data_IF_892032082456
#
_entry.id   IF_892032082456
#
_cell.length_a   1.000
_cell.length_b   1.000
_cell.length_c   1.000
_cell.angle_alpha   90.00
_cell.angle_beta   90.00
_cell.angle_gamma   90.00
#
_symmetry.space_group_name_H-M   'P 1'
#
loop_
_entity.id
_entity.type
_entity.pdbx_description
1 polymer ?
#
# COMPACT_ATOMS: atom_id res chain seq x y z
N UNK A 1 -5.33 26.51 -5.84
CA UNK A 1 -4.02 26.23 -4.80
C UNK A 1 -4.33 25.07 -4.58
N UNK A 2 -3.09 24.35 -5.11
CA UNK A 2 -2.45 22.98 -4.74
C UNK A 2 -2.25 22.27 -3.55
N UNK A 3 -3.21 22.00 -2.56
CA UNK A 3 -2.75 21.45 -1.35
C UNK A 3 -1.96 20.25 -1.57
N UNK A 4 -0.65 20.63 -1.36
CA UNK A 4 0.46 19.57 -1.04
C UNK A 4 0.55 18.96 0.31
N UNK A 5 0.17 17.22 0.71
CA UNK A 5 0.26 16.72 2.00
C UNK A 5 1.55 16.48 1.84
N UNK A 6 2.24 16.35 3.42
CA UNK A 6 3.83 15.85 4.04
C UNK A 6 2.99 13.99 4.39
N UNK A 7 4.08 13.18 3.60
CA UNK A 7 4.12 12.00 3.54
C UNK A 7 5.16 11.60 5.42
N UNK A 8 4.17 11.42 6.31
CA UNK A 8 4.76 11.05 7.24
C UNK A 8 5.98 9.50 6.96
N UNK A 9 7.10 9.29 7.13
CA UNK A 9 8.02 8.13 7.29
C UNK A 9 8.04 7.42 8.68
N UNK A 10 8.26 6.38 8.49
CA UNK A 10 8.21 5.40 9.92
C UNK A 10 9.42 4.46 9.18
N UNK A 11 10.94 4.34 9.80
CA UNK A 11 11.77 3.74 9.32
C UNK A 11 11.29 2.41 9.89
N UNK A 12 12.12 1.22 8.70
CA UNK A 12 11.66 -0.24 9.50
C UNK A 12 13.29 -0.47 8.62
N UNK A 13 14.46 -0.86 8.98
CA UNK A 13 15.22 -1.14 9.01
C UNK A 13 15.87 -3.00 10.12
N UNK A 14 13.89 -3.11 10.94
CA UNK A 14 14.70 -4.70 11.66
C UNK A 14 13.72 -5.62 11.16
N UNK A 15 12.79 -5.38 10.14
CA UNK A 15 11.92 -6.62 9.79
C UNK A 15 12.69 -7.18 8.60
N UNK A 16 13.59 -7.10 8.37
CA UNK A 16 14.68 -8.21 7.29
C UNK A 16 15.58 -9.14 7.72
N UNK A 17 15.85 -9.56 9.22
CA UNK A 17 16.42 -9.92 9.79
C UNK A 17 15.40 -11.49 10.47
N UNK A 18 14.06 -10.74 10.61
CA UNK A 18 13.44 -12.19 10.90
C UNK A 18 12.88 -13.27 9.98
N UNK A 19 12.99 -12.55 8.67
CA UNK A 19 12.32 -13.70 7.45
C UNK A 19 13.14 -14.33 6.96
N UNK A 20 14.37 -14.58 7.04
CA UNK A 20 15.57 -15.80 7.09
C UNK A 20 15.91 -16.75 7.67
N UNK A 21 15.08 -17.36 8.71
CA UNK A 21 15.13 -17.86 9.79
C UNK A 21 13.83 -18.82 9.84
N UNK A 22 12.78 -18.38 9.22
CA UNK A 22 12.34 -19.60 9.14
C UNK A 22 11.87 -20.46 7.74
N UNK A 23 12.12 -21.48 8.67
CA UNK A 23 12.27 -22.41 7.68
C UNK A 23 11.12 -23.22 6.76
N UNK A 24 11.56 -23.22 5.52
CA UNK A 24 9.63 -24.44 4.89
C UNK A 24 9.63 -25.35 6.09
N UNK A 25 10.08 -25.88 6.27
CA UNK A 25 9.39 -26.98 7.56
C UNK A 25 8.29 -26.28 8.25
N UNK A 26 8.67 -24.86 8.90
CA UNK A 26 7.95 -24.60 10.01
C UNK A 26 6.28 -23.99 9.20
N UNK A 27 6.51 -23.49 7.19
CA UNK A 27 5.26 -23.59 7.04
C UNK A 27 4.35 -24.31 6.31
N UNK A 28 5.19 -25.95 6.39
CA UNK A 28 4.15 -27.10 6.49
C UNK A 28 3.35 -27.55 7.60
N UNK A 29 3.53 -27.07 8.47
CA UNK A 29 3.60 -27.30 9.88
C UNK A 29 2.43 -26.20 10.74
N UNK A 30 2.03 -25.29 9.55
CA UNK A 30 0.78 -24.51 9.75
C UNK A 30 -0.80 -24.50 9.92
N UNK A 31 -1.28 -24.82 10.90
CA UNK A 31 -2.52 -25.70 10.83
C UNK A 31 -3.47 -24.25 9.93
N UNK A 32 -4.15 -24.70 8.90
CA UNK A 32 -4.94 -24.54 7.83
C UNK A 32 -6.60 -23.81 8.31
N UNK A 33 -6.57 -24.02 9.51
CA UNK A 33 -7.61 -23.23 10.59
C UNK A 33 -7.44 -23.20 11.89
N UNK A 34 -8.26 -21.88 12.42
CA UNK A 34 -8.14 -21.65 13.95
C UNK A 34 -8.37 -22.92 14.74
N UNK A 35 -9.26 -23.90 14.27
CA UNK A 35 -9.91 -24.90 15.20
C UNK A 35 -8.48 -26.12 15.02
N UNK A 36 -7.75 -26.18 13.68
CA UNK A 36 -7.03 -26.71 14.24
C UNK A 36 -5.59 -26.39 14.79
N UNK A 37 -5.51 -25.01 15.17
CA UNK A 37 -4.67 -24.21 15.84
C UNK A 37 -4.87 -24.59 17.02
N UNK A 38 -6.18 -24.53 17.51
CA UNK A 38 -6.95 -24.64 19.07
C UNK A 38 -6.33 -26.01 19.46
N UNK A 39 -6.62 -27.12 18.58
CA UNK A 39 -6.43 -28.52 19.08
C UNK A 39 -5.18 -28.39 19.32
N UNK A 40 -4.13 -28.04 18.35
CA UNK A 40 -2.48 -28.34 18.48
C UNK A 40 -1.85 -27.66 19.68
N UNK A 41 -2.95 -26.43 19.95
CA UNK A 41 -2.31 -25.87 20.94
C UNK A 41 -2.86 -25.89 22.34
N UNK A 42 -3.74 -26.91 22.54
CA UNK A 42 -4.34 -27.80 23.37
C UNK A 42 -3.55 -29.44 23.86
N UNK A 43 -3.41 -29.71 22.79
CA UNK A 43 -2.75 -31.23 22.36
C UNK A 43 -0.85 -30.56 23.19
N UNK A 44 -0.72 -29.58 22.86
CA UNK A 44 1.17 -28.81 23.45
C UNK A 44 0.57 -28.67 25.00
N UNK A 45 -0.03 -27.58 25.23
CA UNK A 45 -0.75 -27.27 26.77
C UNK A 45 -0.75 -28.79 27.80
N UNK A 46 -1.54 -29.49 27.00
CA UNK A 46 -2.01 -31.20 27.81
C UNK A 46 -0.61 -31.86 28.41
N UNK A 47 0.36 -31.45 27.93
CA UNK A 47 1.83 -32.17 28.08
C UNK A 47 2.90 -31.74 28.98
N UNK A 48 2.75 -30.67 29.42
CA UNK A 48 3.47 -30.00 30.36
C UNK A 48 2.74 -29.47 31.42
N UNK A 49 2.97 -30.60 32.72
CA UNK A 49 2.74 -30.37 34.28
C UNK A 49 4.01 -28.98 34.29
N UNK A 50 2.94 -28.10 34.94
CA UNK A 50 3.43 -26.73 35.83
C UNK A 50 4.15 -25.92 34.87
N UNK A 51 3.41 -25.06 34.10
CA UNK A 51 3.58 -23.78 34.31
C UNK A 51 3.00 -22.96 34.98
N UNK A 52 2.61 -22.10 36.01
CA UNK A 52 2.04 -21.83 37.26
C UNK A 52 1.25 -20.51 36.71
N UNK A 53 0.89 -20.20 35.18
CA UNK A 53 0.32 -19.08 34.69
C UNK A 53 -0.88 -19.07 35.13
N UNK A 54 -1.79 -18.38 35.88
CA UNK A 54 -2.86 -18.44 36.39
C UNK A 54 -4.36 -17.91 34.67
N UNK A 55 -5.09 -19.12 35.24
CA UNK A 55 -5.83 -18.78 33.59
C UNK A 55 -6.12 -17.57 33.28
N UNK A 56 -6.16 -16.04 33.90
CA UNK A 56 -6.58 -14.86 33.37
C UNK A 56 -5.44 -14.66 32.99
N UNK A 57 -4.14 -15.10 33.11
CA UNK A 57 -2.90 -14.34 32.36
C UNK A 57 -2.21 -14.98 31.10
N UNK A 58 -2.81 -16.20 30.51
CA UNK A 58 -2.12 -17.22 29.51
C UNK A 58 -3.75 -16.29 28.60
N UNK A 59 -4.93 -16.05 28.60
CA UNK A 59 -6.30 -15.65 27.94
C UNK A 59 -5.63 -14.26 27.31
N UNK A 60 -5.13 -13.35 28.50
CA UNK A 60 -4.67 -11.86 28.09
C UNK A 60 -3.84 -12.01 27.35
N UNK A 61 -2.55 -13.01 27.18
CA UNK A 61 -1.70 -12.82 26.42
C UNK A 61 -2.36 -13.40 25.24
N UNK A 62 -2.61 -14.63 25.01
CA UNK A 62 -3.72 -15.08 23.44
C UNK A 62 -4.24 -13.83 22.76
N UNK A 63 -5.41 -13.14 23.93
CA UNK A 63 -5.99 -11.76 23.50
C UNK A 63 -5.09 -10.77 23.10
N UNK A 64 -3.79 -10.97 23.35
CA UNK A 64 -2.80 -9.66 22.83
C UNK A 64 -2.10 -10.12 21.58
N UNK A 65 -1.88 -11.29 21.63
CA UNK A 65 -1.35 -12.14 20.21
C UNK A 65 -1.85 -12.05 19.02
N UNK A 66 -3.19 -12.22 19.72
CA UNK A 66 -4.72 -12.50 18.42
C UNK A 66 -4.73 -11.01 17.70
N UNK A 67 -5.01 -9.93 19.14
CA UNK A 67 -4.91 -8.66 18.95
C UNK A 67 -3.84 -7.66 18.06
N UNK A 68 -2.42 -8.38 17.88
CA UNK A 68 -1.74 -8.13 17.19
C UNK A 68 -1.34 -8.63 15.59
N UNK A 69 -2.07 -9.78 16.08
CA UNK A 69 -2.14 -10.65 14.39
C UNK A 69 -3.08 -10.07 13.78
N UNK A 70 -4.02 -9.69 14.31
CA UNK A 70 -5.43 -9.01 13.43
C UNK A 70 -4.98 -7.72 12.81
N UNK A 71 -3.39 -7.41 13.33
CA UNK A 71 -2.80 -5.82 13.15
C UNK A 71 -2.39 -6.28 11.92
N UNK A 72 -1.62 -6.90 12.02
CA UNK A 72 -0.76 -7.41 11.01
C UNK A 72 -1.51 -7.56 9.95
N UNK A 73 -2.90 -8.42 9.66
CA UNK A 73 -3.50 -9.04 8.72
C UNK A 73 -4.13 -7.64 8.29
N UNK A 74 -4.31 -6.34 8.82
CA UNK A 74 -5.28 -5.25 8.32
C UNK A 74 -4.61 -5.13 6.71
N UNK A 75 -2.99 -5.54 6.41
CA UNK A 75 -2.46 -4.63 4.95
C UNK A 75 -3.25 -5.88 4.03
N UNK A 76 -3.69 -5.77 2.98
CA UNK A 76 -3.88 -6.38 1.84
C UNK A 76 -5.49 -6.99 1.72
N UNK A 77 -6.43 -5.78 2.24
CA UNK A 77 -7.87 -6.13 1.08
C UNK A 77 -8.94 -4.95 1.32
N UNK A 78 -8.81 -3.76 1.85
CA UNK A 78 -9.90 -2.92 1.78
C UNK A 78 -9.44 -1.80 0.36
N UNK A 79 -9.93 -2.23 -0.36
CA UNK A 79 -9.59 -1.23 -1.39
C UNK A 79 -11.24 -0.29 -1.84
N UNK A 80 -12.05 -0.29 -0.87
CA UNK A 80 -13.12 0.10 -1.42
C UNK A 80 -14.04 1.71 0.12
N UNK A 81 -13.03 2.67 0.47
CA UNK A 81 -13.73 3.57 0.53
C UNK A 81 -13.11 5.08 0.40
N UNK A 82 -12.45 4.87 -0.66
CA UNK A 82 -11.76 6.20 -1.00
C UNK A 82 -13.20 7.12 -1.97
N UNK A 83 -13.26 8.55 -1.07
CA UNK A 83 -14.03 9.27 -1.68
C UNK A 83 -13.98 10.10 -3.01
N UNK A 84 -14.69 9.52 -4.26
CA UNK A 84 -14.81 10.12 -5.47
C UNK A 84 -14.25 11.39 -5.48
N UNK A 85 -13.14 12.07 -5.86
CA UNK A 85 -12.58 13.17 -6.11
C UNK A 85 -12.06 13.49 -8.07
N UNK A 86 -11.82 14.28 -8.52
CA UNK A 86 -11.57 14.38 -9.81
C UNK A 86 -10.42 14.36 -9.64
N UNK A 87 -9.44 12.72 -10.74
CA UNK A 87 -8.35 12.65 -11.17
C UNK A 87 -7.71 14.77 -11.79
N UNK A 88 -6.90 14.44 -10.78
CA UNK A 88 -5.86 15.55 -11.34
C UNK A 88 -4.90 15.21 -13.13
N UNK A 89 -5.00 14.46 -13.59
CA UNK A 89 -4.73 14.16 -15.45
C UNK A 89 -6.06 14.45 -16.38
N UNK A 90 -6.64 13.15 -15.89
CA UNK A 90 -8.15 13.32 -16.62
C UNK A 90 -9.35 13.71 -16.37
N UNK A 91 -9.07 14.40 -14.93
CA UNK A 91 -10.42 14.94 -14.68
C UNK A 91 -11.69 14.65 -14.48
N UNK A 92 -11.83 13.62 -14.41
CA UNK A 92 -13.01 12.89 -13.96
C UNK A 92 -13.23 12.39 -12.50
N UNK A 93 -14.32 12.32 -12.46
CA UNK A 93 -14.71 11.73 -10.96
C UNK A 93 -14.48 10.72 -10.73
N UNK A 94 -13.90 9.70 -9.94
CA UNK A 94 -13.35 8.61 -9.98
C UNK A 94 -13.01 8.39 -8.42
N UNK A 95 -12.71 7.08 -8.06
CA UNK A 95 -11.63 6.76 -6.78
C UNK A 95 -10.05 7.48 -6.87
N UNK A 96 -9.99 7.93 -6.04
CA UNK A 96 -7.96 8.52 -6.59
C UNK A 96 -7.07 7.73 -5.63
N UNK A 97 -5.96 7.26 -5.87
CA UNK A 97 -4.50 6.93 -5.40
C UNK A 97 -3.63 7.87 -5.88
N UNK A 98 -3.12 7.96 -4.48
CA UNK A 98 -1.55 9.29 -3.99
C UNK A 98 -0.71 8.39 -5.15
N UNK A 99 -0.30 9.39 -6.15
CA UNK A 99 1.20 8.88 -7.14
C UNK A 99 2.50 9.92 -6.65
N UNK A 100 3.48 9.23 -6.41
CA UNK A 100 4.41 10.07 -6.35
C UNK A 100 4.90 10.70 -7.48
N UNK A 101 5.80 12.18 -7.62
CA UNK A 101 6.05 12.37 -8.94
C UNK A 101 7.35 12.23 -8.90
N UNK A 102 7.92 11.91 -7.87
CA UNK A 102 9.33 11.25 -7.10
C UNK A 102 9.17 9.83 -7.08
N UNK A 103 9.54 8.91 -7.77
CA UNK A 103 9.46 7.62 -7.34
C UNK A 103 9.68 7.26 -6.00
N UNK A 104 9.66 6.80 -5.22
CA UNK A 104 9.87 6.18 -4.06
C UNK A 104 11.00 5.53 -3.82
N UNK A 105 11.58 4.71 -5.01
CA UNK A 105 12.56 3.94 -5.24
C UNK A 105 14.06 5.14 -5.84
N UNK A 106 13.52 6.37 -6.22
CA UNK A 106 14.69 6.86 -6.40
C UNK A 106 14.95 7.94 -5.33
N UNK A 107 14.57 7.87 -4.23
CA UNK A 107 14.59 8.64 -3.39
C UNK A 107 15.62 8.89 -2.64
N UNK A 108 16.33 7.48 -1.84
CA UNK A 108 17.84 7.39 -1.69
C UNK A 108 18.76 7.74 -2.06
N UNK A 109 19.06 7.94 -3.77
CA UNK A 109 19.96 8.03 -4.81
C UNK A 109 19.99 9.35 -4.67
N UNK A 110 18.70 10.07 -5.02
CA UNK A 110 18.74 11.54 -5.53
C UNK A 110 18.44 12.57 -4.14
N UNK A 111 18.25 12.46 -2.74
CA UNK A 111 18.69 12.98 -1.74
C UNK A 111 19.85 12.61 -1.36
N UNK A 112 21.26 11.51 -1.53
CA UNK A 112 22.85 11.40 -1.48
C UNK A 112 23.48 12.32 -2.42
N UNK A 113 22.81 12.56 -3.72
CA UNK A 113 23.05 13.83 -4.55
C UNK A 113 22.71 14.80 -4.39
N UNK A 114 21.99 15.29 -3.10
CA UNK A 114 21.69 16.86 -2.71
C UNK A 114 20.71 17.31 -4.18
N UNK A 115 20.52 16.52 -4.87
CA UNK A 115 19.42 17.10 -6.08
C UNK A 115 18.23 17.34 -5.57
N UNK A 116 17.36 16.78 -4.52
CA UNK A 116 16.40 16.99 -4.17
C UNK A 116 16.42 17.40 -2.67
N UNK A 117 15.70 18.43 -1.92
CA UNK A 117 15.54 18.22 -0.36
C UNK A 117 14.38 17.51 0.42
N UNK A 118 14.74 17.29 1.38
CA UNK A 118 13.84 16.12 2.43
C UNK A 118 12.00 16.19 1.82
N UNK A 119 11.86 17.65 2.08
CA UNK A 119 10.24 18.44 1.89
C UNK A 119 9.79 18.31 0.56
N UNK A 120 10.93 18.25 -0.21
CA UNK A 120 10.70 18.00 -1.83
C UNK A 120 10.38 16.88 -2.72
N UNK A 121 11.23 15.99 -2.09
CA UNK A 121 10.98 15.00 -2.40
C UNK A 121 9.70 13.68 -2.65
N UNK A 122 8.32 14.00 -1.58
CA UNK A 122 7.55 13.30 -1.77
C UNK A 122 6.25 14.10 -2.00
N UNK A 123 6.01 14.99 -2.81
CA UNK A 123 5.26 15.63 -3.42
C UNK A 123 5.08 14.36 -4.65
N UNK A 124 3.39 14.45 -4.65
CA UNK A 124 2.62 13.93 -5.62
C UNK A 124 1.17 14.40 -6.18
N UNK A 125 0.25 13.61 -7.02
CA UNK A 125 -1.07 14.25 -6.86
C UNK A 125 -1.92 13.14 -6.68
N UNK A 126 -3.07 13.32 -6.68
CA UNK A 126 -4.28 12.46 -6.28
C UNK A 126 -4.61 12.22 -8.04
N UNK A 127 -4.74 10.66 -8.49
CA UNK A 127 -4.83 10.40 -9.74
C UNK A 127 -5.66 9.28 -9.73
N UNK A 128 -6.75 8.86 -10.64
CA UNK A 128 -7.33 7.46 -10.73
C UNK A 128 -6.39 6.63 -11.80
N UNK A 129 -6.40 5.27 -11.07
CA UNK A 129 -5.67 4.29 -11.35
C UNK A 129 -5.22 3.90 -12.69
N UNK A 130 -6.24 4.17 -13.67
CA UNK A 130 -5.91 3.63 -15.24
C UNK A 130 -4.69 5.13 -15.73
N UNK A 131 -4.91 6.60 -15.29
CA UNK A 131 -3.86 6.97 -15.32
C UNK A 131 -2.50 6.76 -14.52
N UNK A 132 -2.67 6.45 -13.29
CA UNK A 132 -1.66 6.01 -12.50
C UNK A 132 -0.75 4.91 -13.62
N UNK A 133 -1.34 3.81 -13.69
CA UNK A 133 -0.87 2.64 -14.21
C UNK A 133 -0.60 3.24 -16.12
N UNK A 134 -0.97 4.02 -16.37
CA UNK A 134 -0.86 4.74 -18.17
C UNK A 134 1.20 5.25 -17.34
N UNK A 135 1.01 6.25 -16.76
CA UNK A 135 2.38 6.73 -16.23
C UNK A 135 3.26 6.22 -15.84
N UNK A 136 3.11 5.16 -15.57
CA UNK A 136 4.41 3.82 -15.09
C UNK A 136 4.75 2.98 -16.44
N UNK A 137 3.60 3.23 -17.53
CA UNK A 137 3.88 1.93 -18.40
C UNK A 137 4.37 2.56 -19.49
N UNK A 138 4.55 4.27 -19.47
CA UNK A 138 4.92 4.97 -20.57
C UNK A 138 6.63 5.58 -19.97
N UNK A 139 6.82 5.42 -18.64
CA UNK A 139 8.04 6.05 -18.38
C UNK A 139 8.54 5.17 -17.01
N UNK A 140 9.87 4.67 -17.23
CA UNK A 140 10.51 4.28 -16.07
C UNK A 140 10.65 5.07 -14.89
N UNK A 141 10.66 4.72 -13.79
CA UNK A 141 11.36 5.32 -12.56
C UNK A 141 12.12 6.82 -12.57
N UNK A 142 13.10 6.00 -13.11
CA UNK A 142 14.12 7.12 -13.57
C UNK A 142 14.33 7.96 -14.42
N UNK A 143 13.63 7.80 -15.53
CA UNK A 143 13.10 8.69 -16.36
C UNK A 143 11.83 9.98 -15.73
N UNK A 144 11.07 9.29 -14.90
CA UNK A 144 10.14 10.28 -13.71
C UNK A 144 10.29 10.91 -13.30
N UNK A 145 11.58 10.46 -12.04
CA UNK A 145 12.49 11.58 -11.71
C UNK A 145 13.21 12.58 -12.21
N UNK A 146 14.00 12.65 -12.81
CA UNK A 146 14.48 13.32 -13.80
C UNK A 146 14.26 14.01 -14.82
N UNK A 147 13.09 13.77 -14.94
CA UNK A 147 12.43 14.80 -16.86
C UNK A 147 10.75 15.18 -15.82
N UNK A 148 10.07 14.05 -15.67
CA UNK A 148 8.49 14.35 -15.45
C UNK A 148 8.34 14.12 -14.22
N UNK A 149 9.15 15.02 -13.06
CA UNK A 149 8.74 14.62 -11.71
C UNK A 149 7.59 16.05 -11.33
N UNK A 150 6.99 16.63 -12.49
CA UNK A 150 5.86 17.87 -12.04
C UNK A 150 4.87 17.35 -12.71
N UNK A 151 3.32 17.93 -12.37
CA UNK A 151 2.36 17.24 -13.35
C UNK A 151 1.84 17.96 -14.79
N UNK A 152 2.55 19.36 -14.47
CA UNK A 152 2.97 19.82 -16.07
C UNK A 152 3.70 19.32 -16.78
N UNK A 153 5.01 18.96 -16.37
CA UNK A 153 5.95 17.85 -17.31
C UNK A 153 4.99 16.43 -17.66
N UNK A 154 4.35 15.88 -16.91
CA UNK A 154 3.45 14.94 -17.29
C UNK A 154 2.64 15.46 -18.60
N UNK A 155 1.64 16.42 -18.37
CA UNK A 155 0.90 16.89 -19.03
C UNK A 155 1.11 17.69 -20.41
N UNK A 156 2.66 18.04 -20.40
CA UNK A 156 3.31 18.19 -21.85
C UNK A 156 3.53 16.73 -22.46
N UNK A 157 3.43 15.66 -22.54
CA UNK A 157 4.14 14.52 -22.94
C UNK A 157 2.54 14.18 -24.06
N UNK A 158 2.88 14.03 -25.53
CA UNK A 158 2.16 13.61 -26.28
C UNK A 158 1.26 12.73 -25.78
N UNK A 159 2.07 11.77 -25.55
CA UNK A 159 1.81 9.50 -25.04
C UNK A 159 0.53 10.77 -24.23
N UNK A 160 0.67 11.18 -23.15
CA UNK A 160 -0.09 11.20 -21.97
C UNK A 160 -1.56 12.06 -22.21
N UNK A 161 -1.32 13.51 -23.00
CA UNK A 161 -2.27 14.04 -24.09
C UNK A 161 -3.05 13.46 -24.88
N UNK A 162 -2.54 12.15 -25.68
CA UNK A 162 -3.61 11.36 -26.28
C UNK A 162 -4.36 10.40 -25.33
N UNK A 163 -3.81 9.45 -24.28
CA UNK A 163 -4.44 8.95 -23.14
C UNK A 163 -5.14 9.97 -22.43
N UNK A 164 -5.00 10.62 -22.22
CA UNK A 164 -6.03 11.75 -21.69
C UNK A 164 -7.41 12.03 -22.30
N UNK A 165 -7.09 11.70 -23.26
CA UNK A 165 -8.32 12.39 -24.29
C UNK A 165 -9.42 11.34 -24.83
N UNK A 166 -8.46 10.14 -24.71
CA UNK A 166 -9.11 8.66 -24.81
C UNK A 166 -9.66 8.49 -23.43
N UNK A 167 -9.39 8.95 -22.59
CA UNK A 167 -9.92 7.78 -21.33
C UNK A 167 -11.01 9.06 -20.62
N UNK A 168 -11.00 10.64 -20.49
CA UNK A 168 -11.74 10.71 -20.21
C UNK A 168 -13.54 10.46 -21.02
N UNK A 169 -13.44 10.25 -22.72
CA UNK A 169 -14.14 9.72 -22.91
C UNK A 169 -15.21 8.18 -22.51
N UNK A 170 -13.77 7.62 -21.48
CA UNK A 170 -14.51 6.28 -20.95
C UNK A 170 -15.64 6.34 -19.77
N UNK A 171 -16.77 5.46 -20.17
CA UNK A 171 -18.08 5.45 -19.28
C UNK A 171 -17.05 5.24 -17.53
N UNK A 172 -17.40 5.66 -16.69
CA UNK A 172 -17.34 5.51 -15.26
C UNK A 172 -18.68 4.83 -14.87
N UNK A 173 -18.02 3.47 -14.34
CA UNK A 173 -19.30 2.98 -13.78
C UNK A 173 -19.35 3.24 -12.43
N UNK A 174 -21.02 3.84 -12.24
CA UNK A 174 -21.43 4.01 -10.61
C UNK A 174 -21.95 2.63 -10.41
N UNK A 175 -21.58 2.28 -8.88
CA UNK A 175 -22.61 0.75 -8.40
C UNK A 175 -24.12 1.96 -8.25
N UNK A 176 -25.15 0.78 -7.86
CA UNK A 176 -26.27 1.73 -7.34
C UNK A 176 -26.77 2.34 -5.93
N UNK A 177 -25.12 1.78 -5.11
CA UNK A 177 -25.71 2.77 -3.96
C UNK A 177 -24.54 3.97 -4.29
N UNK A 178 -24.57 4.23 -5.52
CA UNK A 178 -23.68 5.99 -5.60
C UNK A 178 -22.29 5.81 -5.62
N UNK A 179 -21.70 5.07 -5.19
CA UNK A 179 -20.18 4.92 -5.26
C UNK A 179 -19.55 4.81 -6.56
N UNK A 180 -18.22 5.47 -6.93
CA UNK A 180 -17.55 4.97 -8.12
C UNK A 180 -16.59 4.12 -8.06
N UNK A 181 -16.35 2.78 -8.59
CA UNK A 181 -15.78 1.77 -8.36
C UNK A 181 -14.24 1.31 -9.74
N UNK A 182 -13.64 0.71 -9.43
CA UNK A 182 -12.45 0.18 -10.29
C UNK A 182 -13.20 -0.83 -11.56
N UNK A 183 -13.07 -0.76 -12.83
CA UNK A 183 -13.18 -1.57 -13.63
C UNK A 183 -11.89 -2.85 -13.43
N UNK A 184 -13.06 -3.78 -12.52
CA UNK A 184 -11.91 -5.18 -12.56
C UNK A 184 -11.98 -5.92 -13.99
#
# INVERSE_FOLDING_TARGET
>A
MQKAFPCLLADSLEVDLIRESVTEELLDSVPQSTQAMQDRLEDLLLGQEDFGVEQEEFSRFYELLTREMELLMQEDDDDDDLEPGCCAMCERPMPLTFHHLIPKQTHSDLLKKGTFSKDKICRGIWICRPCHSAIHSLHDNKTLAAQYNTLEALLELEQIQRFIKWVSKQRVRSKKDGQLHYRR
#
